data_IF_695629595364
#
_entry.id   IF_695629595364
#
_cell.length_a   1.000
_cell.length_b   1.000
_cell.length_c   1.000
_cell.angle_alpha   90.00
_cell.angle_beta   90.00
_cell.angle_gamma   90.00
#
_symmetry.space_group_name_H-M   'P 1'
#
loop_
_entity.id
_entity.type
_entity.pdbx_description
1 polymer ?
#
# COMPACT_ATOMS: atom_id res chain seq x y z
N UNK A 1 -15.50 12.26 5.10
CA UNK A 1 -14.07 12.97 5.86
C UNK A 1 -14.80 11.76 7.00
N UNK A 2 -13.80 10.93 6.89
CA UNK A 2 -14.08 10.11 8.16
C UNK A 2 -12.50 10.62 8.86
N UNK A 3 -12.86 10.96 9.81
CA UNK A 3 -11.89 11.08 11.27
C UNK A 3 -11.49 9.59 11.69
N UNK A 4 -10.22 9.27 12.14
CA UNK A 4 -10.19 8.24 12.91
C UNK A 4 -9.72 8.82 14.16
N UNK A 5 -10.84 7.99 15.45
CA UNK A 5 -10.73 8.84 16.78
C UNK A 5 -9.33 9.06 17.27
N UNK A 6 -8.80 10.09 17.62
CA UNK A 6 -7.93 10.72 18.69
C UNK A 6 -7.41 10.10 20.27
N UNK A 7 -7.32 8.25 19.79
CA UNK A 7 -7.05 7.79 21.10
C UNK A 7 -5.80 6.83 21.63
N UNK A 8 -4.42 7.18 21.70
CA UNK A 8 -3.72 6.34 22.16
C UNK A 8 -2.59 5.14 21.39
N UNK A 9 -2.54 5.43 20.86
CA UNK A 9 -1.16 4.22 20.08
C UNK A 9 -0.18 5.33 19.41
N UNK A 10 0.87 4.85 20.19
CA UNK A 10 1.80 5.61 18.99
C UNK A 10 1.67 5.09 17.80
N UNK A 11 1.12 6.15 16.65
CA UNK A 11 0.54 5.97 14.91
C UNK A 11 1.05 4.63 14.55
N UNK A 12 0.32 3.90 14.48
CA UNK A 12 1.03 3.07 13.40
C UNK A 12 2.08 3.35 12.08
N UNK A 13 2.96 3.09 12.22
CA UNK A 13 3.73 3.72 10.95
C UNK A 13 2.90 3.41 9.48
N UNK A 14 2.48 4.90 9.30
CA UNK A 14 2.05 4.85 7.93
C UNK A 14 2.66 5.80 6.98
N UNK A 15 2.27 4.83 5.43
CA UNK A 15 2.89 6.02 4.26
C UNK A 15 1.93 6.45 3.41
N UNK A 16 1.36 7.94 3.24
CA UNK A 16 0.64 8.16 2.54
C UNK A 16 1.58 8.35 1.22
N UNK A 17 1.02 8.13 0.03
CA UNK A 17 1.50 8.15 -0.84
C UNK A 17 0.17 8.66 -2.08
N UNK A 18 -0.63 8.96 -1.44
CA UNK A 18 -2.10 9.20 -2.49
C UNK A 18 -1.72 10.79 -3.26
N UNK A 19 -2.42 10.67 -4.10
CA UNK A 19 -2.18 12.09 -4.66
C UNK A 19 -1.34 12.70 -5.90
N UNK A 20 -0.44 11.79 -5.56
CA UNK A 20 1.25 11.81 -6.12
C UNK A 20 1.40 11.61 -7.62
N UNK A 21 0.20 11.29 -8.54
CA UNK A 21 0.44 10.90 -10.11
C UNK A 21 1.56 9.72 -10.27
N UNK A 22 1.64 8.94 -9.68
CA UNK A 22 2.79 7.98 -9.63
C UNK A 22 2.01 6.96 -10.81
N UNK A 23 2.68 6.44 -11.67
CA UNK A 23 2.45 5.89 -13.00
C UNK A 23 3.30 4.28 -12.93
N UNK A 24 4.10 3.93 -11.95
CA UNK A 24 4.99 3.04 -11.59
C UNK A 24 5.62 2.88 -10.10
N UNK A 25 5.84 1.88 -9.43
CA UNK A 25 6.80 1.47 -8.25
C UNK A 25 7.87 0.61 -8.96
N UNK A 26 8.82 1.48 -8.31
CA UNK A 26 10.17 0.48 -8.18
C UNK A 26 10.08 -0.55 -7.65
N UNK A 27 10.92 -1.66 -8.61
CA UNK A 27 10.90 -2.73 -7.57
C UNK A 27 11.51 -2.91 -6.46
N UNK A 28 10.83 -3.48 -5.24
CA UNK A 28 11.35 -3.31 -4.21
C UNK A 28 11.80 -2.30 -3.40
N UNK A 29 11.00 -1.07 -3.75
CA UNK A 29 10.77 0.27 -3.16
C UNK A 29 10.14 0.13 -1.31
N UNK A 30 9.54 -1.25 -1.29
CA UNK A 30 9.22 -1.21 -0.07
C UNK A 30 9.72 -2.60 1.00
N UNK A 31 10.71 -3.22 0.19
CA UNK A 31 11.77 -4.36 1.18
C UNK A 31 11.91 -3.99 2.70
N UNK A 32 12.48 -2.58 3.19
CA UNK A 32 12.77 -2.37 4.08
C UNK A 32 11.52 -2.31 5.63
N UNK A 33 10.64 -1.75 4.79
CA UNK A 33 9.40 -1.47 5.34
C UNK A 33 8.28 -2.32 6.06
N UNK A 34 9.12 -3.20 7.03
CA UNK A 34 8.63 -3.99 7.52
C UNK A 34 7.86 -3.63 8.75
N UNK A 35 7.94 -2.40 9.47
CA UNK A 35 7.06 -1.90 10.95
C UNK A 35 5.96 -1.46 9.86
N UNK A 36 5.80 -1.03 8.63
CA UNK A 36 4.56 -0.36 8.12
C UNK A 36 3.21 -1.24 8.57
N UNK A 37 1.95 -0.60 8.69
CA UNK A 37 0.89 -0.70 9.06
C UNK A 37 -0.22 -0.34 7.99
N UNK A 38 0.27 0.95 7.45
CA UNK A 38 -0.87 1.39 7.00
C UNK A 38 0.06 2.07 5.28
N UNK A 39 -0.89 2.02 4.22
CA UNK A 39 -0.11 2.07 3.01
C UNK A 39 -1.67 2.80 2.00
N UNK A 40 -1.15 4.52 2.23
CA UNK A 40 -2.52 4.50 0.90
C UNK A 40 -1.76 5.66 -0.35
N UNK A 41 -2.11 4.38 -1.31
CA UNK A 41 -1.46 4.57 -3.04
C UNK A 41 -2.55 5.51 -3.47
N UNK A 42 -3.91 5.80 -2.84
CA UNK A 42 -4.90 6.13 -3.49
C UNK A 42 -5.30 7.54 -4.49
N UNK A 43 -5.43 7.73 -5.70
CA UNK A 43 -5.35 8.67 -6.54
C UNK A 43 -4.55 9.02 -7.18
N UNK A 44 -3.28 7.39 -7.41
CA UNK A 44 -2.46 8.06 -8.30
C UNK A 44 -2.77 7.70 -9.65
N UNK A 45 -2.24 6.87 -11.30
CA UNK A 45 -1.83 6.37 -12.00
C UNK A 45 -1.74 5.43 -12.43
N UNK A 46 -1.22 4.44 -11.31
CA UNK A 46 -0.88 3.15 -11.21
C UNK A 46 -1.29 2.01 -12.41
N UNK A 47 -0.85 1.61 -13.50
CA UNK A 47 -1.60 0.83 -14.54
C UNK A 47 -0.91 -0.50 -14.66
N UNK A 48 -0.57 -0.96 -13.60
CA UNK A 48 -0.05 -2.01 -13.49
C UNK A 48 0.69 -2.21 -11.85
N UNK A 49 0.77 -3.55 -11.49
CA UNK A 49 1.70 -3.56 -10.09
C UNK A 49 2.44 -5.06 -10.43
N UNK A 50 4.12 -4.74 -10.47
CA UNK A 50 4.89 -5.68 -10.49
C UNK A 50 4.65 -7.12 -9.82
N UNK A 51 5.01 -7.97 -10.12
CA UNK A 51 5.08 -9.42 -9.27
C UNK A 51 6.04 -8.67 -7.89
N UNK A 52 5.48 -9.68 -6.45
CA UNK A 52 6.01 -8.77 -5.20
C UNK A 52 7.03 -7.51 -5.51
N UNK A 53 6.04 -6.25 -5.86
CA UNK A 53 5.83 -5.19 -5.67
C UNK A 53 6.01 -4.95 -4.00
N UNK A 54 5.03 -5.53 -3.22
CA UNK A 54 4.97 -5.39 -1.93
C UNK A 54 5.53 -6.05 -1.08
N UNK A 55 6.53 -7.04 -1.88
CA UNK A 55 7.65 -7.61 -0.55
C UNK A 55 8.43 -6.81 0.72
N UNK A 56 8.69 -7.39 1.51
CA UNK A 56 8.47 -6.23 2.99
C UNK A 56 7.72 -6.21 3.61
N UNK A 57 6.49 -5.62 3.04
CA UNK A 57 5.43 -5.18 4.05
C UNK A 57 4.67 -5.98 5.01
N UNK A 58 5.93 -7.31 5.73
CA UNK A 58 4.69 -8.02 6.43
C UNK A 58 4.02 -7.93 7.80
N UNK A 59 4.28 -6.63 8.08
CA UNK A 59 2.89 -6.19 9.06
C UNK A 59 1.84 -5.13 8.56
N UNK A 60 1.37 -5.15 7.28
CA UNK A 60 1.16 -4.81 6.22
C UNK A 60 -0.52 -4.71 6.81
N UNK A 61 -1.76 -3.89 7.77
CA UNK A 61 -3.16 -4.06 8.04
C UNK A 61 -3.96 -3.60 6.90
N UNK A 62 -3.88 -2.25 6.71
CA UNK A 62 -4.24 -1.52 5.53
C UNK A 62 -3.69 -0.89 4.17
N UNK A 63 -4.55 -1.03 3.32
CA UNK A 63 -3.87 -1.23 1.72
C UNK A 63 -5.14 -0.11 0.89
N UNK A 64 -4.96 0.93 0.71
CA UNK A 64 -5.64 1.68 -0.37
C UNK A 64 -4.92 1.70 -1.72
N UNK A 65 -5.65 1.12 -2.55
CA UNK A 65 -5.24 1.53 -4.14
C UNK A 65 -6.61 1.49 -4.73
N UNK A 66 -7.58 2.48 -4.03
CA UNK A 66 -8.46 2.96 -5.11
C UNK A 66 -8.18 3.80 -5.82
N UNK A 67 -9.48 4.40 -6.87
CA UNK A 67 -9.36 4.93 -7.81
C UNK A 67 -7.49 5.35 -8.66
N UNK A 68 -6.85 4.51 -8.91
CA UNK A 68 -6.10 3.85 -9.62
C UNK A 68 -6.20 3.83 -11.13
N UNK A 69 -5.67 3.71 -11.94
CA UNK A 69 -6.27 2.83 -13.13
C UNK A 69 -5.64 1.15 -13.68
N UNK A 70 -5.67 0.97 -12.83
CA UNK A 70 -4.67 -0.35 -12.79
C UNK A 70 -5.90 -1.36 -14.04
N UNK A 71 -4.94 -1.83 -14.44
CA UNK A 71 -5.79 -2.76 -15.79
C UNK A 71 -4.66 -4.73 -15.65
N UNK A 72 -3.40 -4.16 -15.28
CA UNK A 72 -2.72 -5.57 -14.96
C UNK A 72 -2.15 -6.00 -13.61
N UNK A 73 -3.51 -6.50 -12.82
CA UNK A 73 -3.14 -7.13 -11.62
C UNK A 73 -2.78 -8.47 -11.83
N UNK A 74 -1.93 -9.50 -11.22
CA UNK A 74 -1.76 -10.86 -11.35
C UNK A 74 -1.94 -11.24 -9.56
N UNK A 75 -2.21 -12.71 -9.24
CA UNK A 75 -2.08 -13.11 -8.30
C UNK A 75 -0.99 -13.15 -7.31
N UNK A 76 0.12 -12.86 -8.08
CA UNK A 76 1.71 -12.43 -7.52
C UNK A 76 1.54 -11.12 -7.54
N UNK A 77 0.94 -9.93 -7.65
CA UNK A 77 1.43 -8.38 -7.81
C UNK A 77 1.04 -7.99 -6.46
N UNK A 78 0.19 -9.00 -5.60
CA UNK A 78 -0.20 -8.83 -3.75
C UNK A 78 0.69 -9.69 -3.07
N UNK A 79 1.93 -10.49 -3.57
CA UNK A 79 2.38 -11.48 -2.54
C UNK A 79 3.44 -10.50 -1.21
N UNK A 80 3.22 -11.09 -0.88
CA UNK A 80 3.81 -10.21 0.76
C UNK A 80 3.34 -9.42 1.49
N UNK A 81 2.02 -9.52 1.24
CA UNK A 81 0.63 -8.73 1.97
C UNK A 81 -0.01 -9.83 2.65
N UNK A 82 0.47 -10.85 3.75
CA UNK A 82 0.44 -12.09 4.30
C UNK A 82 -0.67 -11.32 5.57
N UNK A 83 -0.15 -10.08 6.01
CA UNK A 83 -1.25 -9.36 7.09
C UNK A 83 -2.03 -8.79 7.04
N UNK A 84 -2.60 -8.55 5.91
CA UNK A 84 -3.58 -7.53 5.00
C UNK A 84 -5.23 -7.81 5.84
N UNK A 85 -5.83 -7.09 6.20
CA UNK A 85 -6.89 -7.01 6.56
C UNK A 85 -8.14 -6.39 6.03
N UNK A 86 -7.38 -4.85 5.53
CA UNK A 86 -8.18 -3.96 4.64
C UNK A 86 -7.71 -4.12 3.65
N UNK A 87 -8.38 -3.80 2.28
CA UNK A 87 -8.25 -3.45 1.46
C UNK A 87 -9.04 -2.44 0.25
#
# INVERSE_FOLDING_TARGET
MNEYPRSYASSPPGRDLSNNSLTSLPVGVFLHLSRLRILDLRHNLLSSIANATFLGLANLRTFDLSQQKLRNVTRHSFLGLRTLLNL
#
